data_IF_993197866895
#
_entry.id   IF_993197866895
#
_cell.length_a   1.000
_cell.length_b   1.000
_cell.length_c   1.000
_cell.angle_alpha   90.00
_cell.angle_beta   90.00
_cell.angle_gamma   90.00
#
_symmetry.space_group_name_H-M   'P 1'
#
loop_
_entity.id
_entity.type
_entity.pdbx_description
1 polymer ?
#
# COMPACT_ATOMS: atom_id res chain seq x y z
N UNK A 1 -1.49 13.97 -54.00
CA UNK A 1 -2.12 13.56 -52.21
C UNK A 1 -1.67 14.73 -51.26
N UNK A 2 -3.02 15.98 -50.77
CA UNK A 2 -2.66 16.16 -50.08
C UNK A 2 -2.59 15.98 -48.49
N UNK A 3 -1.09 16.27 -47.92
CA UNK A 3 -0.88 15.96 -46.17
C UNK A 3 -2.16 17.23 -45.62
N UNK A 4 -2.96 16.65 -45.26
CA UNK A 4 -3.91 17.92 -44.47
C UNK A 4 -3.11 18.45 -43.20
N UNK A 5 -2.91 19.43 -43.15
CA UNK A 5 -2.05 20.26 -42.36
C UNK A 5 -3.11 20.12 -40.90
N UNK A 6 -2.59 19.42 -40.23
CA UNK A 6 -3.36 18.89 -38.94
C UNK A 6 -2.47 20.87 -38.24
N UNK A 7 -3.52 21.20 -37.84
CA UNK A 7 -3.11 23.31 -37.24
C UNK A 7 -3.06 22.59 -36.19
N UNK A 8 -1.83 23.25 -35.39
CA UNK A 8 -1.26 23.31 -34.62
C UNK A 8 -1.83 23.39 -33.13
N UNK A 9 -3.03 24.24 -33.54
CA UNK A 9 -3.80 24.24 -32.34
C UNK A 9 -4.69 22.59 -31.72
N UNK A 10 -4.88 21.66 -32.98
CA UNK A 10 -4.94 20.32 -32.53
C UNK A 10 -4.57 19.96 -31.66
N UNK A 11 -2.93 19.65 -31.77
CA UNK A 11 -2.00 19.36 -31.19
C UNK A 11 -1.70 19.89 -29.77
N UNK A 12 -1.83 21.11 -29.56
CA UNK A 12 -1.97 21.79 -28.32
C UNK A 12 -2.97 21.26 -27.75
N UNK A 13 -4.19 21.50 -28.14
CA UNK A 13 -5.54 20.66 -27.37
C UNK A 13 -5.41 19.16 -26.81
N UNK A 14 -4.37 18.81 -27.61
CA UNK A 14 -4.79 16.89 -27.72
C UNK A 14 -3.67 16.90 -26.40
N UNK A 15 -2.21 17.83 -26.49
CA UNK A 15 -1.03 17.56 -25.29
C UNK A 15 -1.86 18.18 -24.28
N UNK A 16 -2.57 19.33 -24.42
CA UNK A 16 -3.44 19.62 -23.04
C UNK A 16 -4.24 19.38 -22.55
N UNK A 17 -4.68 18.37 -23.01
CA UNK A 17 -5.60 17.35 -22.43
C UNK A 17 -4.76 15.75 -21.88
N UNK A 18 -3.86 15.69 -22.38
CA UNK A 18 -3.14 14.76 -22.13
C UNK A 18 -2.49 15.20 -20.76
N UNK A 19 -1.86 16.49 -20.65
CA UNK A 19 -1.41 16.99 -19.59
C UNK A 19 -2.19 17.41 -18.38
N UNK A 20 -3.31 17.80 -18.73
CA UNK A 20 -4.72 17.98 -17.79
C UNK A 20 -5.47 16.81 -17.39
N UNK A 21 -5.36 15.56 -18.19
CA UNK A 21 -5.27 14.10 -17.49
C UNK A 21 -4.53 13.80 -16.71
N UNK A 22 -3.38 14.05 -16.70
CA UNK A 22 -2.00 14.18 -15.92
C UNK A 22 -2.11 14.49 -14.14
N UNK A 23 -3.04 15.62 -14.42
CA UNK A 23 -2.69 16.83 -13.42
C UNK A 23 -4.28 16.42 -12.41
N UNK A 24 -5.24 15.12 -12.98
CA UNK A 24 -6.71 14.94 -12.02
C UNK A 24 -6.10 14.55 -11.04
N UNK A 25 -6.45 14.97 -9.64
CA UNK A 25 -6.08 14.03 -8.23
C UNK A 25 -7.36 13.01 -9.00
N UNK A 26 -6.55 12.17 -9.48
CA UNK A 26 -7.31 10.67 -9.44
C UNK A 26 -6.94 9.93 -7.63
N UNK A 27 -8.58 9.48 -7.37
CA UNK A 27 -8.67 8.47 -6.57
C UNK A 27 -8.53 7.25 -7.61
N UNK A 28 -8.35 6.10 -6.48
CA UNK A 28 -7.57 4.57 -6.92
C UNK A 28 -8.88 4.16 -7.70
N UNK A 29 -10.04 4.51 -7.72
CA UNK A 29 -11.55 4.41 -8.47
C UNK A 29 -11.56 4.60 -9.68
N UNK A 30 -10.95 5.97 -9.86
CA UNK A 30 -10.69 5.99 -10.83
C UNK A 30 -9.36 5.96 -12.03
N UNK A 31 -8.38 5.49 -11.41
CA UNK A 31 -7.43 4.64 -11.73
C UNK A 31 -7.66 2.95 -12.09
N UNK A 32 -8.47 2.63 -11.05
CA UNK A 32 -9.28 1.48 -11.46
C UNK A 32 -10.03 0.98 -13.07
N UNK A 33 -10.61 2.27 -12.61
CA UNK A 33 -11.36 2.83 -14.19
C UNK A 33 -10.64 2.67 -15.91
N UNK A 34 -9.44 2.82 -15.37
CA UNK A 34 -8.60 3.16 -16.77
C UNK A 34 -7.84 1.62 -17.10
N UNK A 35 -8.31 0.05 -15.88
CA UNK A 35 -8.11 -0.85 -16.25
C UNK A 35 -8.42 -1.11 -17.43
N UNK A 36 -7.09 -2.09 -18.25
CA UNK A 36 -8.06 -3.14 -19.10
C UNK A 36 -8.97 -4.03 -18.98
N UNK A 37 -9.52 -4.60 -19.76
CA UNK A 37 -10.62 -6.07 -19.72
C UNK A 37 -9.87 -7.06 -19.06
N UNK A 38 -8.60 -7.60 -19.13
CA UNK A 38 -8.21 -8.36 -18.39
C UNK A 38 -7.67 -8.58 -16.77
N UNK A 39 -7.52 -7.09 -16.66
CA UNK A 39 -7.57 -6.58 -15.39
C UNK A 39 -8.29 -6.24 -14.70
N UNK A 40 -9.99 -6.58 -15.18
CA UNK A 40 -10.68 -6.20 -14.19
C UNK A 40 -11.26 -7.06 -12.99
N UNK A 41 -10.67 -7.84 -12.91
CA UNK A 41 -10.50 -8.74 -11.75
C UNK A 41 -9.84 -7.88 -10.20
N UNK A 42 -8.76 -7.00 -10.40
CA UNK A 42 -8.28 -6.49 -9.77
C UNK A 42 -9.27 -5.30 -9.02
N UNK A 43 -9.83 -4.56 -10.08
CA UNK A 43 -11.41 -3.78 -9.56
C UNK A 43 -12.49 -4.41 -8.94
N UNK A 44 -12.88 -5.31 -9.40
CA UNK A 44 -13.66 -6.01 -8.77
C UNK A 44 -13.28 -6.07 -7.22
N UNK A 45 -12.09 -6.66 -7.31
CA UNK A 45 -11.84 -7.17 -5.55
C UNK A 45 -11.39 -6.22 -4.58
N UNK A 46 -10.75 -4.59 -5.37
CA UNK A 46 -10.95 -3.73 -4.94
C UNK A 46 -12.45 -2.84 -4.48
N UNK A 47 -13.50 -2.81 -5.51
CA UNK A 47 -14.61 -2.57 -5.02
C UNK A 47 -15.39 -3.50 -3.89
N UNK A 48 -14.91 -4.86 -3.64
CA UNK A 48 -15.24 -5.40 -2.84
C UNK A 48 -14.72 -5.20 -1.34
N UNK A 49 -13.70 -5.28 -1.21
CA UNK A 49 -12.76 -4.80 -0.08
C UNK A 49 -13.17 -3.51 0.30
N UNK A 50 -13.32 -2.56 -0.03
CA UNK A 50 -13.81 -1.37 0.16
C UNK A 50 -15.46 -1.26 1.20
N UNK A 51 -16.24 -2.14 0.66
CA UNK A 51 -17.47 -2.45 0.81
C UNK A 51 -17.66 -3.42 1.41
N UNK A 52 -16.85 -4.47 2.14
CA UNK A 52 -17.10 -5.56 2.60
C UNK A 52 -17.41 -5.59 4.35
N UNK A 53 -17.28 -3.93 4.83
CA UNK A 53 -16.91 -3.94 5.96
C UNK A 53 -16.49 -4.37 7.10
N UNK A 54 -15.21 -5.65 6.72
CA UNK A 54 -14.45 -6.34 7.69
C UNK A 54 -13.51 -5.93 9.01
N UNK A 55 -13.33 -4.66 8.01
CA UNK A 55 -12.16 -3.52 8.65
C UNK A 55 -13.23 -2.16 9.24
N UNK A 56 -13.05 -1.55 10.38
CA UNK A 56 -13.33 0.19 10.28
C UNK A 56 -12.54 0.89 9.02
N UNK A 57 -12.88 2.02 9.07
CA UNK A 57 -12.81 3.34 8.02
C UNK A 57 -10.81 3.60 8.23
N UNK A 58 -10.45 3.64 9.09
CA UNK A 58 -8.97 3.97 9.64
C UNK A 58 -8.09 2.63 9.53
N UNK A 59 -8.78 1.71 10.23
CA UNK A 59 -8.02 0.56 9.33
C UNK A 59 -8.10 -0.24 8.03
N UNK A 60 -8.94 0.02 7.24
CA UNK A 60 -9.15 -0.29 5.83
C UNK A 60 -8.48 1.31 5.12
N UNK A 61 -8.57 1.85 5.27
CA UNK A 61 -8.10 3.33 4.44
C UNK A 61 -6.71 3.61 4.98
N UNK A 62 -5.92 3.15 6.27
CA UNK A 62 -4.67 2.85 6.54
C UNK A 62 -3.91 1.96 6.11
N UNK A 63 -4.62 0.80 6.15
CA UNK A 63 -4.08 -0.39 5.11
C UNK A 63 -3.56 0.26 3.75
N UNK A 64 -5.00 0.44 2.87
CA UNK A 64 -4.38 0.80 1.70
C UNK A 64 -3.43 1.32 1.37
N UNK A 65 -3.36 3.36 2.05
CA UNK A 65 -2.45 3.83 2.01
C UNK A 65 -0.83 3.02 2.38
N UNK A 66 -0.70 2.40 3.26
CA UNK A 66 0.36 1.99 3.91
C UNK A 66 0.91 0.76 2.86
N UNK A 67 -0.33 -0.07 2.06
CA UNK A 67 0.16 -1.17 1.02
C UNK A 67 0.67 -0.30 -0.10
N UNK A 68 -0.25 1.43 -0.85
CA UNK A 68 0.43 1.83 -1.94
C UNK A 68 1.83 2.38 -1.08
N UNK A 69 1.76 2.84 -0.15
CA UNK A 69 3.71 3.08 -0.41
C UNK A 69 5.02 1.76 -0.12
N UNK A 70 4.02 1.02 0.28
CA UNK A 70 5.02 -0.36 -0.25
C UNK A 70 5.25 -0.94 -1.49
N UNK A 71 4.45 -0.41 -2.08
CA UNK A 71 4.35 -0.97 -3.48
C UNK A 71 5.43 0.02 -4.29
N UNK A 72 6.08 1.40 -4.01
CA UNK A 72 6.59 2.36 -4.56
C UNK A 72 6.36 2.95 -5.80
N UNK A 73 4.85 2.77 -5.55
CA UNK A 73 4.17 3.62 -7.60
C UNK A 73 4.27 4.57 -6.88
N UNK A 74 4.64 6.21 -7.31
CA UNK A 74 3.86 7.38 -6.52
C UNK A 74 2.72 8.01 -7.37
N UNK A 75 2.32 7.37 -8.18
CA UNK A 75 0.91 7.84 -8.51
C UNK A 75 -0.20 7.29 -7.75
N UNK A 76 0.17 5.92 -7.58
CA UNK A 76 -0.54 4.87 -6.25
C UNK A 76 -0.87 5.57 -5.13
N UNK A 77 0.69 6.23 -4.52
CA UNK A 77 0.58 6.63 -3.27
C UNK A 77 -0.42 7.85 -3.18
N UNK A 78 -0.10 8.26 -4.26
CA UNK A 78 -0.77 10.23 -4.37
C UNK A 78 -2.60 9.58 -4.18
N UNK A 79 -2.62 8.89 -4.78
CA UNK A 79 -4.19 8.94 -4.96
C UNK A 79 -4.82 7.83 -3.54
N UNK A 80 -4.04 6.86 -3.17
CA UNK A 80 -3.85 6.49 -1.77
C UNK A 80 -4.22 7.56 -0.61
N UNK A 81 -3.37 8.48 -0.45
CA UNK A 81 -3.23 9.48 0.43
C UNK A 81 -4.40 10.98 0.05
N UNK A 82 -4.50 10.57 -0.71
CA UNK A 82 -6.04 11.54 -0.82
C UNK A 82 -7.63 11.18 -0.23
N UNK A 83 -7.80 9.58 -0.86
CA UNK A 83 -8.47 9.13 -0.24
C UNK A 83 -8.75 8.85 1.28
N UNK A 84 -7.21 8.53 1.78
CA UNK A 84 -7.10 8.81 3.17
C UNK A 84 -7.08 9.91 4.36
N UNK A 85 -7.16 11.12 3.70
CA UNK A 85 -6.82 12.17 3.93
C UNK A 85 -9.14 12.49 4.05
N UNK A 86 -9.62 12.37 3.78
CA UNK A 86 -11.11 12.01 3.49
C UNK A 86 -11.57 11.36 4.52
N UNK A 87 -10.79 10.36 5.02
CA UNK A 87 -11.41 9.22 5.78
C UNK A 87 -11.01 8.88 6.96
N UNK A 88 -9.56 9.06 7.16
CA UNK A 88 -8.95 8.97 8.55
C UNK A 88 -8.50 10.45 9.03
N UNK A 89 -8.72 10.18 10.60
CA UNK A 89 -7.52 11.03 11.66
C UNK A 89 -5.82 11.57 11.15
N UNK A 90 -5.72 12.78 10.62
CA UNK A 90 -3.94 13.16 10.43
C UNK A 90 -3.39 12.48 11.23
N UNK A 91 -3.62 12.31 12.32
CA UNK A 91 -2.67 11.54 13.28
C UNK A 91 -2.26 10.32 13.08
N UNK A 92 -3.32 9.63 12.50
CA UNK A 92 -3.18 8.17 12.18
C UNK A 92 -2.18 8.48 10.65
N UNK A 93 -2.33 8.88 9.82
CA UNK A 93 -0.98 9.10 8.65
C UNK A 93 0.14 9.12 9.21
N UNK A 94 0.47 9.77 10.17
CA UNK A 94 1.82 10.03 10.54
C UNK A 94 2.41 8.52 11.40
N UNK A 95 1.51 7.46 11.69
CA UNK A 95 1.82 6.62 12.25
C UNK A 95 1.68 5.39 10.80
N UNK A 96 1.04 5.42 9.80
CA UNK A 96 1.43 4.94 8.44
C UNK A 96 2.39 5.11 7.99
N UNK A 97 3.07 6.60 8.34
CA UNK A 97 4.42 6.74 7.30
C UNK A 97 5.60 6.01 8.41
N UNK A 98 5.40 6.06 9.71
CA UNK A 98 6.27 5.50 10.76
C UNK A 98 6.21 3.77 10.69
N UNK A 99 5.29 3.11 10.61
CA UNK A 99 5.37 1.91 10.55
C UNK A 99 5.99 1.33 8.55
N UNK A 100 5.30 2.17 7.68
CA UNK A 100 6.61 2.34 6.61
C UNK A 100 7.79 1.99 6.70
N UNK A 101 8.17 3.33 7.03
CA UNK A 101 9.70 3.49 7.31
C UNK A 101 10.04 2.81 8.38
N UNK A 102 9.54 1.84 9.09
CA UNK A 102 10.04 0.78 10.43
C UNK A 102 10.48 -0.53 9.46
N UNK A 103 9.23 -0.81 8.79
CA UNK A 103 9.49 -1.86 8.46
C UNK A 103 10.24 -2.11 6.86
N UNK A 104 10.18 -0.69 6.67
CA UNK A 104 11.16 -0.96 4.98
C UNK A 104 12.44 -1.13 5.32
N UNK A 105 13.04 -0.92 6.88
CA UNK A 105 14.36 -1.65 7.87
C UNK A 105 14.34 -2.94 7.57
N UNK A 106 13.40 -3.23 8.53
CA UNK A 106 13.11 -4.50 9.38
C UNK A 106 12.54 -5.23 8.41
N UNK A 107 11.71 -5.34 7.52
CA UNK A 107 11.26 -6.87 6.84
C UNK A 107 12.63 -6.73 5.60
N UNK A 108 13.81 -5.78 5.39
CA UNK A 108 14.88 -6.65 4.88
C UNK A 108 15.41 -7.26 6.19
N UNK A 109 15.89 -6.75 6.83
CA UNK A 109 16.96 -7.09 7.93
C UNK A 109 16.40 -8.43 8.66
N UNK A 110 15.33 -8.38 8.82
CA UNK A 110 14.37 -10.09 9.55
C UNK A 110 14.28 -10.98 8.89
N UNK A 111 14.29 -10.46 7.25
CA UNK A 111 13.99 -11.59 6.55
C UNK A 111 15.39 -12.43 5.65
N UNK A 112 16.66 -11.65 6.12
CA UNK A 112 17.69 -11.85 5.54
C UNK A 112 18.32 -12.90 6.84
N UNK A 113 17.90 -12.64 8.27
CA UNK A 113 18.07 -13.84 9.18
C UNK A 113 17.37 -14.95 9.02
N UNK A 114 16.30 -14.53 8.88
CA UNK A 114 15.10 -15.74 8.66
C UNK A 114 15.78 -16.40 7.41
N UNK A 115 16.13 -16.09 6.49
CA UNK A 115 16.57 -17.05 4.92
C UNK A 115 17.67 -17.51 5.03
N UNK A 116 18.54 -16.49 6.05
CA UNK A 116 20.04 -17.57 5.95
C UNK A 116 20.12 -18.52 6.66
N UNK A 117 20.75 -20.17 5.78
CA UNK A 117 21.19 -21.02 6.27
C UNK A 117 22.36 -20.82 7.68
N UNK A 118 23.18 -19.90 7.67
CA UNK A 118 23.99 -19.78 8.79
C UNK A 118 22.96 -18.88 10.09
N UNK A 119 22.60 -19.98 11.05
CA UNK A 119 21.96 -18.88 12.28
C UNK A 119 22.93 -18.22 12.79
N UNK A 120 24.34 -17.98 12.88
CA UNK A 120 25.12 -16.80 13.46
C UNK A 120 24.60 -15.23 13.44
N UNK A 121 24.02 -15.04 12.32
CA UNK A 121 23.23 -13.72 12.20
C UNK A 121 21.80 -13.58 13.03
N UNK A 122 21.21 -14.72 13.51
CA UNK A 122 19.89 -14.46 14.17
C UNK A 122 20.73 -14.48 15.66
N UNK A 123 21.93 -14.81 16.16
CA UNK A 123 22.35 -14.25 17.25
C UNK A 123 22.95 -13.25 17.69
N UNK A 124 23.34 -12.37 16.10
CA UNK A 124 24.10 -10.96 16.48
C UNK A 124 23.05 -10.30 16.94
N UNK A 125 23.64 -8.72 17.87
CA UNK A 125 22.87 -7.85 18.16
C UNK A 125 22.19 -7.07 16.46
N UNK A 126 20.93 -7.21 16.33
CA UNK A 126 20.56 -6.11 15.27
C UNK A 126 21.28 -4.94 14.64
N UNK A 127 21.75 -4.26 16.18
CA UNK A 127 22.34 -2.86 15.79
C UNK A 127 20.99 -1.87 14.85
N UNK A 128 20.04 -2.00 14.91
CA UNK A 128 18.69 -1.02 14.10
C UNK A 128 18.14 -0.17 15.42
N UNK A 129 17.75 0.82 15.01
CA UNK A 129 16.85 1.62 16.21
C UNK A 129 15.91 1.40 15.91
N UNK A 130 14.28 0.66 16.32
CA UNK A 130 13.36 0.59 16.42
C UNK A 130 12.23 1.42 17.34
N UNK A 131 12.69 2.98 17.57
CA UNK A 131 12.23 3.64 18.76
C UNK A 131 10.85 3.60 18.66
N UNK A 132 10.44 4.18 17.38
CA UNK A 132 9.09 4.47 16.59
C UNK A 132 8.13 3.14 17.43
N UNK A 133 8.55 2.04 16.75
CA UNK A 133 7.62 0.81 17.88
C UNK A 133 6.68 1.25 18.78
N UNK A 134 7.45 1.93 19.75
CA UNK A 134 6.62 2.34 21.29
C UNK A 134 6.08 3.73 20.69
N UNK A 135 6.41 4.17 20.08
CA UNK A 135 5.91 6.25 19.92
C UNK A 135 5.16 6.36 18.82
N UNK A 136 4.12 5.14 18.60
CA UNK A 136 2.94 5.48 17.40
C UNK A 136 1.69 5.96 18.41
N UNK A 137 0.88 6.66 18.13
CA UNK A 137 -0.35 7.44 18.51
C UNK A 137 -1.61 6.54 18.47
N UNK A 138 -1.65 5.42 17.41
CA UNK A 138 -2.88 5.07 16.93
C UNK A 138 -2.72 3.79 18.16
N UNK A 139 -4.01 3.29 18.02
CA UNK A 139 -3.39 1.80 19.01
C UNK A 139 -2.84 0.85 18.50
N UNK A 140 -2.04 0.05 19.57
CA UNK A 140 -0.91 -0.85 19.42
C UNK A 140 -1.57 -2.18 18.28
N UNK A 141 -3.28 -2.66 18.18
CA UNK A 141 -2.81 -3.34 17.04
C UNK A 141 -3.14 -2.76 15.58
N UNK A 142 -3.78 -1.57 15.83
CA UNK A 142 -3.66 -0.81 14.23
C UNK A 142 -2.76 -0.65 13.69
N UNK A 143 -1.39 0.11 14.88
CA UNK A 143 0.16 0.03 14.26
C UNK A 143 0.43 -1.65 13.67
N UNK A 144 0.35 -2.32 14.24
CA UNK A 144 0.79 -4.08 13.87
C UNK A 144 -0.03 -4.22 12.59
N UNK A 145 -1.37 -4.19 12.31
CA UNK A 145 -2.03 -4.27 11.29
C UNK A 145 -0.90 -3.77 10.20
N UNK A 146 -0.90 -2.03 10.65
CA UNK A 146 0.05 -1.70 9.29
C UNK A 146 1.07 -1.85 9.11
N UNK A 147 1.99 -2.50 10.03
CA UNK A 147 3.45 -3.39 9.50
C UNK A 147 3.21 -4.43 8.99
N UNK A 148 1.69 -5.13 9.27
CA UNK A 148 1.87 -6.58 8.76
C UNK A 148 1.57 -6.45 6.91
N UNK A 149 1.05 -5.31 7.18
CA UNK A 149 0.27 -5.01 5.40
C UNK A 149 2.23 -4.68 4.73
N UNK A 150 2.97 -4.20 4.97
CA UNK A 150 4.26 -4.11 5.04
C UNK A 150 5.10 -5.44 4.03
N UNK A 151 5.03 -6.13 5.48
CA UNK A 151 5.75 -7.17 5.57
C UNK A 151 5.33 -8.53 4.65
N UNK A 152 4.14 -8.17 4.12
CA UNK A 152 3.59 -8.97 3.52
C UNK A 152 3.89 -8.44 1.95
N UNK A 153 4.27 -7.29 1.71
CA UNK A 153 4.22 -6.82 0.10
C UNK A 153 5.64 -6.88 0.69
N UNK A 154 6.55 -6.77 1.40
CA UNK A 154 8.12 -7.01 1.74
C UNK A 154 8.61 -8.63 1.44
N UNK A 155 7.26 -9.76 1.49
CA UNK A 155 7.92 -10.80 2.30
C UNK A 155 9.10 -10.80 2.97
N UNK A 156 8.39 -10.53 3.91
CA UNK A 156 9.20 -11.28 5.35
C UNK A 156 8.68 -12.32 6.09
N UNK A 157 8.93 -12.99 6.00
CA UNK A 157 7.82 -14.60 6.72
C UNK A 157 8.18 -13.99 8.14
N UNK A 158 9.52 -14.12 9.13
CA UNK A 158 9.75 -13.85 10.06
C UNK A 158 8.70 -12.81 10.98
N UNK A 159 8.24 -11.13 10.27
CA UNK A 159 7.81 -10.11 10.23
C UNK A 159 6.13 -10.71 10.32
N UNK A 160 5.98 -11.02 9.18
CA UNK A 160 4.58 -11.73 8.75
C UNK A 160 4.18 -12.31 10.38
N UNK A 161 4.57 -13.63 10.93
CA UNK A 161 4.64 -14.40 11.54
C UNK A 161 4.46 -13.17 13.50
N UNK A 162 5.84 -12.39 12.89
CA UNK A 162 5.99 -11.45 14.12
C UNK A 162 4.41 -10.77 14.83
N UNK A 163 4.19 -10.29 13.90
CA UNK A 163 3.04 -8.65 13.76
C UNK A 163 1.30 -9.42 13.66
N UNK A 164 1.60 -10.60 13.39
CA UNK A 164 0.13 -11.56 13.30
C UNK A 164 0.12 -12.21 14.62
N UNK A 165 0.86 -12.47 15.79
CA UNK A 165 1.07 -13.26 16.96
C UNK A 165 0.37 -12.09 17.66
N UNK A 166 1.11 -10.62 17.44
CA UNK A 166 0.73 -10.01 18.00
C UNK A 166 -0.61 -9.35 18.30
N UNK A 167 -1.08 -9.60 17.11
CA UNK A 167 -2.78 -9.07 16.78
C UNK A 167 -3.69 -9.97 17.35
N UNK A 168 -3.18 -11.44 17.24
CA UNK A 168 -3.88 -12.60 17.67
C UNK A 168 -3.99 -12.73 19.47
N UNK A 169 -3.22 -12.31 20.00
CA UNK A 169 -2.94 -11.48 21.54
C UNK A 169 -3.89 -10.36 21.53
N UNK A 170 -4.13 -9.35 20.76
CA UNK A 170 -5.18 -8.43 21.06
C UNK A 170 -6.00 -8.92 20.78
N UNK A 171 -6.70 -10.22 20.52
CA UNK A 171 -8.10 -10.56 19.59
C UNK A 171 -8.76 -10.04 18.86
N UNK A 172 -7.29 -9.91 17.54
CA UNK A 172 -7.93 -9.31 16.18
C UNK A 172 -9.21 -10.83 15.58
N UNK A 173 -9.64 -10.62 14.99
CA UNK A 173 -10.51 -11.66 14.18
C UNK A 173 -9.27 -12.52 13.34
N UNK A 174 -8.95 -13.28 12.72
CA UNK A 174 -8.37 -13.80 11.88
C UNK A 174 -8.68 -13.37 10.56
N UNK A 175 -10.22 -13.16 10.23
CA UNK A 175 -10.68 -12.54 9.38
C UNK A 175 -10.66 -11.03 8.62
N UNK A 176 -10.10 -10.45 10.31
CA UNK A 176 -9.32 -9.01 9.61
C UNK A 176 -7.93 -9.71 9.33
N UNK A 177 -7.66 -10.24 10.08
CA UNK A 177 -5.80 -10.40 9.42
C UNK A 177 -5.46 -10.51 8.40
N UNK A 178 -6.27 -12.03 7.58
CA UNK A 178 -6.47 -11.95 6.11
C UNK A 178 -7.03 -10.86 5.13
N UNK A 179 -7.80 -10.08 5.98
CA UNK A 179 -8.09 -8.91 4.86
C UNK A 179 -7.15 -8.14 4.95
N UNK A 180 -6.15 -7.75 5.60
CA UNK A 180 -5.03 -6.96 5.73
C UNK A 180 -4.18 -7.38 4.56
N UNK A 181 -3.87 -8.91 4.49
CA UNK A 181 -3.18 -9.73 3.55
C UNK A 181 -3.86 -9.60 2.20
N UNK A 182 -5.25 -9.64 2.13
CA UNK A 182 -6.31 -9.15 0.48
C UNK A 182 -6.10 -7.87 0.29
N UNK A 183 -5.78 -6.77 0.80
CA UNK A 183 -5.44 -5.45 0.55
C UNK A 183 -4.49 -5.33 0.30
N UNK A 184 -3.33 -5.23 0.79
CA UNK A 184 -2.07 -5.90 0.32
C UNK A 184 -1.46 -5.98 -0.82
N UNK A 185 -2.11 -7.34 -1.13
CA UNK A 185 -1.88 -7.88 -2.29
C UNK A 185 -2.67 -7.56 -3.03
N UNK A 186 -4.09 -7.01 -3.49
CA UNK A 186 -4.95 -5.83 -4.17
C UNK A 186 -3.71 -4.81 -4.89
N UNK A 187 -3.32 -3.84 -3.32
CA UNK A 187 -2.80 -2.67 -3.93
C UNK A 187 -1.34 -3.02 -4.76
N UNK A 188 -0.81 -3.70 -4.95
CA UNK A 188 0.59 -4.89 -4.98
C UNK A 188 0.27 -4.81 -6.64
N UNK A 189 -1.12 -5.80 -6.49
CA UNK A 189 -1.61 -5.86 -7.99
C UNK A 189 -1.94 -4.19 -9.02
N UNK A 190 -2.43 -3.61 -8.38
CA UNK A 190 -2.52 -2.11 -8.63
C UNK A 190 -1.42 -1.83 -9.25
N UNK A 191 -0.76 -1.36 -8.25
CA UNK A 191 0.58 -1.13 -9.06
C UNK A 191 1.40 -1.60 -9.57
N UNK A 192 1.55 -2.81 -10.10
CA UNK A 192 1.99 -3.57 -11.35
C UNK A 192 1.55 -3.41 -12.79
N UNK A 193 -0.32 -3.45 -12.55
CA UNK A 193 -1.06 -3.35 -13.66
C UNK A 193 -0.36 -1.39 -14.19
N UNK A 194 -0.72 -0.58 -13.65
CA UNK A 194 -0.12 0.78 -13.38
C UNK A 194 1.23 0.85 -13.98
N UNK A 195 2.09 0.14 -14.05
CA UNK A 195 3.39 0.11 -14.03
C UNK A 195 3.23 -0.26 -15.99
N UNK A 196 2.65 -1.15 -16.13
CA UNK A 196 2.56 -1.49 -17.47
C UNK A 196 1.26 -1.15 -18.59
N UNK A 197 0.82 -0.34 -18.28
CA UNK A 197 -0.57 0.36 -18.69
C UNK A 197 -0.20 1.89 -18.94
N UNK A 198 0.89 2.26 -18.76
CA UNK A 198 1.00 3.51 -19.11
C UNK A 198 0.89 4.16 -20.64
#
# INVERSE_FOLDING_TARGET
MPYKQMSCAHVIGLLAEILYKKNYIMNIQDTLSTFPEYAKDIKLNYSKIVNENILNQQQLYGTILVSSLATKMEDLTKAALNEAKENIDPLYIDDIFGAYSLMSMNAIYYRFTHLAKDNSYSTMPANLRMQYMNKHKISKPDFEMLCLAVAIIMGCGKCINAHEEVLKESNIPTQSIQAVARIASIMNAVANIMRVVK
#
